data_IF_021027026246
#
_entry.id   IF_021027026246
#
_cell.length_a   1.000
_cell.length_b   1.000
_cell.length_c   1.000
_cell.angle_alpha   90.00
_cell.angle_beta   90.00
_cell.angle_gamma   90.00
#
_symmetry.space_group_name_H-M   'P 1'
#
loop_
_entity.id
_entity.type
_entity.pdbx_description
1 polymer ?
#
# COMPACT_ATOMS: atom_id res chain seq x y z
N UNK A 1 22.64 19.57 -14.57
CA UNK A 1 22.69 18.24 -13.85
C UNK A 1 24.51 17.96 -15.04
N UNK A 2 25.30 17.84 -13.71
CA UNK A 2 26.57 16.83 -14.87
C UNK A 2 26.51 15.44 -15.26
N UNK A 3 26.81 15.10 -16.12
CA UNK A 3 26.36 13.74 -16.68
C UNK A 3 26.77 12.57 -15.71
N UNK A 4 27.39 12.79 -14.77
CA UNK A 4 27.50 11.62 -13.12
C UNK A 4 26.83 11.51 -12.31
N UNK A 5 26.40 13.17 -12.29
CA UNK A 5 24.75 12.58 -11.40
C UNK A 5 23.69 12.59 -11.88
N UNK A 6 24.02 12.24 -13.30
CA UNK A 6 22.43 12.10 -14.29
C UNK A 6 22.50 10.15 -14.89
N UNK A 7 23.75 10.09 -14.57
CA UNK A 7 24.06 8.80 -14.85
C UNK A 7 23.75 7.90 -13.17
N UNK A 8 24.16 8.57 -12.51
CA UNK A 8 23.59 7.85 -10.89
C UNK A 8 22.13 7.97 -10.58
N UNK A 9 21.30 9.19 -10.99
CA UNK A 9 20.10 9.66 -11.12
C UNK A 9 19.23 8.40 -11.67
N UNK A 10 19.85 8.33 -12.65
CA UNK A 10 19.38 7.15 -13.93
C UNK A 10 19.28 5.86 -12.98
N UNK A 11 20.38 5.27 -12.84
CA UNK A 11 20.57 4.14 -11.91
C UNK A 11 19.58 3.77 -10.68
N UNK A 12 19.09 5.30 -9.98
CA UNK A 12 18.03 5.43 -8.81
C UNK A 12 16.72 5.05 -9.27
N UNK A 13 16.90 5.72 -10.09
CA UNK A 13 15.44 5.40 -11.01
C UNK A 13 14.80 3.99 -11.56
N UNK A 14 15.89 3.31 -11.98
CA UNK A 14 15.94 2.17 -12.57
C UNK A 14 15.51 1.06 -11.19
N UNK A 15 16.10 1.32 -10.20
CA UNK A 15 15.81 0.73 -8.97
C UNK A 15 14.42 1.05 -8.56
N UNK A 16 13.77 2.23 -8.35
CA UNK A 16 12.69 2.61 -8.12
C UNK A 16 11.63 1.97 -9.24
N UNK A 17 12.00 1.50 -10.55
CA UNK A 17 11.18 1.17 -11.07
C UNK A 17 10.92 0.17 -11.22
N UNK A 18 11.82 -1.14 -10.57
CA UNK A 18 11.68 -2.45 -10.45
C UNK A 18 10.85 -2.93 -8.87
N UNK A 19 11.18 -1.73 -7.71
CA UNK A 19 10.70 -1.72 -6.61
C UNK A 19 8.47 -0.88 -7.39
N UNK A 20 8.26 -0.83 -7.93
CA UNK A 20 7.09 0.04 -8.48
C UNK A 20 6.56 -1.30 -8.89
N UNK A 21 7.40 -1.69 -10.13
CA UNK A 21 6.66 -3.46 -10.57
C UNK A 21 6.59 -4.59 -9.24
N UNK A 22 7.03 -4.47 -8.24
CA UNK A 22 7.19 -5.95 -7.02
C UNK A 22 5.76 -5.05 -5.88
N UNK A 23 5.40 -3.54 -6.07
CA UNK A 23 4.79 -2.94 -5.29
C UNK A 23 2.83 -3.56 -6.47
N UNK A 24 3.14 -3.36 -7.89
CA UNK A 24 1.94 -3.26 -8.14
C UNK A 24 1.61 -5.16 -7.56
N UNK A 25 2.36 -6.18 -8.48
CA UNK A 25 2.31 -7.23 -8.03
C UNK A 25 1.53 -7.85 -6.56
N UNK A 26 2.34 -7.10 -5.19
CA UNK A 26 1.81 -7.06 -4.16
C UNK A 26 0.33 -6.60 -3.80
N UNK A 27 -0.03 -5.41 -4.48
CA UNK A 27 -1.23 -4.99 -4.42
C UNK A 27 -2.28 -5.50 -5.42
N UNK A 28 -1.87 -6.29 -6.89
CA UNK A 28 -2.61 -7.19 -6.90
C UNK A 28 -3.24 -8.39 -6.01
N UNK A 29 -1.93 -9.37 -5.53
CA UNK A 29 -2.68 -10.08 -4.68
C UNK A 29 -3.51 -9.78 -3.55
N UNK A 30 -2.87 -8.78 -2.83
CA UNK A 30 -4.32 -7.87 -1.93
C UNK A 30 -5.40 -7.46 -2.67
N UNK A 31 -5.76 -7.17 -3.75
CA UNK A 31 -6.98 -7.42 -4.36
C UNK A 31 -7.59 -8.20 -4.71
N UNK A 32 -7.00 -9.33 -4.90
CA UNK A 32 -7.19 -10.86 -5.15
C UNK A 32 -8.01 -11.19 -3.75
N UNK A 33 -7.46 -11.36 -2.83
CA UNK A 33 -7.57 -11.62 -1.56
C UNK A 33 -8.82 -10.41 -0.32
N UNK A 34 -8.92 -9.37 -0.87
CA UNK A 34 -10.24 -8.09 -0.33
C UNK A 34 -11.04 -8.81 -1.58
N UNK A 35 -10.82 -9.45 -2.62
CA UNK A 35 -12.21 -9.48 -3.38
C UNK A 35 -12.78 -11.08 -2.87
N UNK A 36 -11.78 -12.05 -2.09
CA UNK A 36 -11.88 -13.39 -1.52
C UNK A 36 -13.16 -12.81 -0.33
N UNK A 37 -12.79 -11.80 0.67
CA UNK A 37 -13.86 -11.52 1.20
C UNK A 37 -14.63 -10.66 1.00
N UNK A 38 -14.65 -10.02 0.12
CA UNK A 38 -16.37 -9.64 -0.17
C UNK A 38 -16.83 -10.35 -0.67
N UNK A 39 -16.65 -11.45 -1.23
CA UNK A 39 -17.49 -12.94 -2.09
C UNK A 39 -18.09 -13.42 -0.71
N UNK A 40 -17.59 -13.37 0.18
CA UNK A 40 -17.85 -14.14 2.00
C UNK A 40 -18.61 -13.23 2.59
N UNK A 41 -19.05 -12.44 2.16
CA UNK A 41 -19.78 -11.26 2.67
C UNK A 41 -21.35 -11.34 2.12
N UNK A 42 -22.26 -11.05 2.80
CA UNK A 42 -23.92 -11.70 2.14
C UNK A 42 -24.45 -9.73 2.06
N UNK A 43 -23.92 -9.48 2.99
CA UNK A 43 -24.79 -7.80 3.27
C UNK A 43 -23.96 -6.59 2.97
N UNK A 44 -24.34 -5.56 2.62
CA UNK A 44 -23.73 -4.20 2.23
C UNK A 44 -22.60 -3.61 3.16
N UNK A 45 -23.46 -3.96 4.27
CA UNK A 45 -22.99 -3.54 5.97
C UNK A 45 -22.30 -4.07 6.67
N UNK A 46 -21.79 -5.36 5.69
CA UNK A 46 -20.65 -6.27 6.03
C UNK A 46 -19.32 -5.97 5.13
N UNK A 47 -19.42 -5.40 4.14
CA UNK A 47 -18.35 -4.95 3.40
C UNK A 47 -17.28 -3.96 4.16
N UNK A 48 -18.32 -2.92 4.61
CA UNK A 48 -17.78 -1.80 5.25
C UNK A 48 -17.40 -1.64 6.67
N UNK A 49 -16.43 -2.84 6.88
CA UNK A 49 -16.87 -3.19 8.61
C UNK A 49 -15.46 -1.92 9.12
N UNK A 50 -16.18 -0.73 10.18
CA UNK A 50 -15.29 0.31 10.47
C UNK A 50 -13.97 0.00 11.45
N UNK A 51 -14.45 -1.84 12.36
CA UNK A 51 -13.67 -1.76 13.61
C UNK A 51 -12.73 -2.67 12.41
N UNK A 52 -12.61 -3.19 11.67
CA UNK A 52 -11.44 -3.62 10.98
C UNK A 52 -10.51 -3.04 10.64
N UNK A 53 -11.36 -1.77 10.06
CA UNK A 53 -10.73 -0.41 8.89
C UNK A 53 -9.11 0.06 10.32
N UNK A 54 -9.95 0.22 11.18
CA UNK A 54 -8.84 1.47 12.81
C UNK A 54 -7.91 0.09 12.75
N UNK A 55 -8.13 -1.34 12.91
CA UNK A 55 -7.10 -2.21 13.37
C UNK A 55 -6.23 -1.99 12.48
N UNK A 56 -7.01 -2.25 11.01
CA UNK A 56 -5.40 -1.79 9.84
C UNK A 56 -4.63 -0.58 10.01
N UNK A 57 -5.33 0.23 9.89
CA UNK A 57 -4.59 1.59 10.01
C UNK A 57 -3.84 1.52 11.41
N UNK A 58 -4.02 0.80 12.19
CA UNK A 58 -3.41 1.43 13.51
C UNK A 58 -2.18 0.32 13.44
N UNK A 59 -2.11 -1.13 13.12
CA UNK A 59 -1.16 -1.89 12.97
C UNK A 59 -0.40 -1.25 11.59
N UNK A 60 -0.53 -0.45 10.39
CA UNK A 60 -0.05 0.00 9.78
C UNK A 60 0.92 0.79 10.16
N UNK A 61 0.39 2.27 11.05
CA UNK A 61 1.10 3.18 12.03
C UNK A 61 2.58 2.33 13.04
N UNK A 62 1.81 1.39 13.16
CA UNK A 62 2.64 0.47 14.03
C UNK A 62 4.16 -0.03 13.58
N UNK A 63 3.73 -0.41 12.41
CA UNK A 63 4.62 -0.73 11.23
C UNK A 63 5.19 -0.07 10.88
N UNK A 64 5.02 1.19 10.20
CA UNK A 64 5.57 2.52 9.82
C UNK A 64 6.87 2.96 10.74
N UNK A 65 6.02 2.64 11.77
CA UNK A 65 7.55 3.43 12.99
C UNK A 65 8.29 2.64 13.49
N UNK A 66 7.93 1.45 13.30
CA UNK A 66 8.96 0.20 13.46
C UNK A 66 9.83 0.00 12.52
N UNK A 67 9.70 0.04 10.99
CA UNK A 67 10.10 0.74 9.71
C UNK A 67 10.66 2.13 9.42
N UNK A 68 10.76 2.92 10.61
CA UNK A 68 11.27 4.17 10.34
C UNK A 68 10.81 5.01 9.12
N UNK A 69 9.38 4.91 8.68
CA UNK A 69 8.86 5.50 7.91
C UNK A 69 7.63 6.61 8.26
N UNK A 70 7.40 7.30 8.07
CA UNK A 70 6.61 8.55 8.38
C UNK A 70 4.88 8.07 8.06
N UNK A 71 4.46 7.46 9.30
CA UNK A 71 3.33 7.13 9.01
C UNK A 71 2.01 7.92 8.46
N UNK A 72 2.56 9.13 8.12
CA UNK A 72 1.47 9.84 6.98
C UNK A 72 1.62 9.21 6.07
N UNK A 73 2.16 9.01 5.72
CA UNK A 73 2.40 8.09 3.88
C UNK A 73 2.34 7.12 4.23
N UNK A 74 2.09 6.02 4.43
CA UNK A 74 1.67 5.04 4.78
C UNK A 74 -0.12 4.89 4.99
N UNK A 75 -0.09 5.59 5.86
CA UNK A 75 -2.03 6.24 6.41
C UNK A 75 -2.76 6.50 5.10
N UNK A 76 -2.04 7.89 3.76
CA UNK A 76 -2.70 7.87 2.86
C UNK A 76 -2.72 7.12 2.05
N UNK A 77 -1.62 5.56 1.60
CA UNK A 77 -1.57 4.79 0.99
C UNK A 77 -2.80 3.48 1.46
N UNK A 78 -2.80 3.55 2.25
CA UNK A 78 -3.76 2.66 3.26
C UNK A 78 -5.35 3.17 3.16
N UNK A 79 -5.11 4.11 3.84
CA UNK A 79 -6.55 4.82 3.28
C UNK A 79 -7.07 4.82 1.71
N UNK A 80 -6.64 5.12 0.88
CA UNK A 80 -6.32 5.09 -0.58
C UNK A 80 -6.69 3.67 -0.89
N UNK A 81 -6.17 2.74 -0.90
CA UNK A 81 -6.63 1.47 -0.70
C UNK A 81 -7.81 0.73 -0.36
N UNK A 82 -7.90 1.15 1.00
CA UNK A 82 -9.64 0.57 2.01
C UNK A 82 -10.08 0.97 0.86
N UNK A 83 -10.66 2.23 0.69
CA UNK A 83 -11.50 2.52 -0.05
C UNK A 83 -11.65 2.67 -1.35
N UNK A 84 -10.89 1.93 -1.83
CA UNK A 84 -10.83 1.85 -3.85
C UNK A 84 -11.54 1.09 -3.99
N UNK A 85 -12.45 0.37 -2.99
CA UNK A 85 -12.99 -1.55 -3.60
C UNK A 85 -14.74 -0.96 -2.88
#
# INVERSE_FOLDING_TARGET
MSPLKRKKLNKIRLKLDKLDNSLIKLIKQRTNLVNQVLKLKDKKKEIIDNKRIKIILKNIRKKSLANKIDPKITNRIWKNMIWSY
#
